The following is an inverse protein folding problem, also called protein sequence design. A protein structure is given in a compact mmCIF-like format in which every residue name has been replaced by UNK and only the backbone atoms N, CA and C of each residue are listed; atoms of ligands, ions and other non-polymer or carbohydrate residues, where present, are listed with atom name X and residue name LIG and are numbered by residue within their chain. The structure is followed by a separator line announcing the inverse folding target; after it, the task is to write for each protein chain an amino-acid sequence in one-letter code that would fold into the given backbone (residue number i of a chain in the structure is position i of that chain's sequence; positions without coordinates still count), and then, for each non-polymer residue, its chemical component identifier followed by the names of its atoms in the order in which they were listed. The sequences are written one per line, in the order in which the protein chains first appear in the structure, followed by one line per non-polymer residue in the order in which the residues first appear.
data_IF_820654447141
#
_entry.id   IF_820654447141
#
_cell.length_a   1.000
_cell.length_b   1.000
_cell.length_c   1.000
_cell.angle_alpha   90.00
_cell.angle_beta   90.00
_cell.angle_gamma   90.00
#
_symmetry.space_group_name_H-M   'P 1'
#
loop_
_entity.id
_entity.type
_entity.pdbx_description
1 polymer ?
#
# COMPACT_ATOMS: atom_id res chain seq x y z
N UNK A 1 -3.13 -3.94 -6.88
CA UNK A 1 -4.18 -4.90 -6.27
C UNK A 1 -4.85 -5.90 -7.25
N UNK A 2 -4.34 -7.37 -6.65
CA UNK A 2 -4.54 -8.77 -7.74
C UNK A 2 -5.58 -9.31 -7.44
N UNK A 3 -6.40 -10.49 -8.15
CA UNK A 3 -7.16 -11.17 -7.21
C UNK A 3 -6.59 -12.46 -6.82
N UNK A 4 -5.01 -12.58 -7.43
CA UNK A 4 -4.71 -13.70 -6.72
C UNK A 4 -3.23 -13.46 -6.96
N UNK A 5 -2.13 -13.07 -5.92
CA UNK A 5 -0.81 -13.74 -5.56
C UNK A 5 -0.26 -14.80 -6.61
N UNK A 6 -1.04 -15.96 -5.73
CA UNK A 6 -0.50 -17.16 -6.28
C UNK A 6 -0.30 -17.16 -7.99
N UNK A 7 -1.05 -16.63 -8.56
CA UNK A 7 -1.70 -16.75 -10.08
C UNK A 7 -0.55 -15.38 -10.64
N UNK A 8 -0.27 -14.01 -9.91
CA UNK A 8 -0.23 -12.50 -10.22
C UNK A 8 1.19 -12.39 -10.12
N UNK A 9 2.44 -12.77 -8.96
CA UNK A 9 3.59 -13.34 -8.82
C UNK A 9 3.57 -13.13 -9.73
N UNK A 10 4.23 -14.91 -10.52
CA UNK A 10 4.98 -15.13 -11.52
C UNK A 10 4.97 -14.16 -13.00
N UNK A 11 4.13 -13.63 -12.77
CA UNK A 11 3.94 -12.34 -14.30
C UNK A 11 4.63 -11.30 -14.15
N UNK A 12 4.63 -10.90 -12.41
CA UNK A 12 5.89 -9.47 -12.15
C UNK A 12 7.05 -9.83 -11.64
N UNK A 13 7.16 -11.15 -11.39
CA UNK A 13 8.63 -11.93 -11.34
C UNK A 13 9.33 -12.03 -12.56
N UNK A 14 8.69 -12.33 -13.68
CA UNK A 14 8.90 -12.39 -15.21
C UNK A 14 9.32 -11.58 -15.50
N UNK A 15 8.25 -10.25 -15.49
CA UNK A 15 8.25 -8.70 -16.53
C UNK A 15 9.80 -8.83 -15.90
N UNK A 16 10.03 -8.13 -14.67
CA UNK A 16 11.28 -7.58 -13.74
C UNK A 16 12.28 -8.38 -13.32
N UNK A 17 12.42 -9.59 -14.06
CA UNK A 17 13.13 -10.28 -13.97
C UNK A 17 14.17 -10.20 -12.55
N UNK A 18 13.25 -10.67 -11.45
CA UNK A 18 13.02 -10.23 -10.13
C UNK A 18 12.63 -11.40 -9.27
N UNK A 19 12.99 -11.86 -8.13
CA UNK A 19 12.02 -12.78 -7.50
C UNK A 19 11.34 -11.68 -5.88
N UNK A 20 10.37 -11.83 -5.60
CA UNK A 20 9.94 -11.46 -4.79
C UNK A 20 10.95 -12.01 -3.38
N UNK A 21 11.29 -10.68 -2.23
CA UNK A 21 11.82 -10.90 -1.19
C UNK A 21 11.04 -11.11 0.01
N UNK A 22 10.18 -10.72 -0.18
CA UNK A 22 8.89 -10.90 1.00
C UNK A 22 7.70 -11.52 0.83
N UNK A 23 6.18 -11.95 1.05
CA UNK A 23 5.22 -12.19 1.98
C UNK A 23 4.78 -12.06 2.68
N UNK A 24 3.72 -11.20 3.49
CA UNK A 24 3.04 -11.33 4.38
C UNK A 24 1.80 -10.93 4.59
N UNK A 25 0.80 -11.78 5.87
CA UNK A 25 -0.46 -11.65 6.02
C UNK A 25 -0.37 -10.20 7.06
N UNK A 26 -1.20 -9.22 6.40
CA UNK A 26 -1.93 -8.07 7.79
C UNK A 26 -3.20 -8.33 8.06
N UNK A 27 -3.57 -9.18 9.00
CA UNK A 27 -4.24 -9.63 9.75
C UNK A 27 -6.02 -8.30 9.54
N UNK A 28 -5.14 -7.51 10.67
CA UNK A 28 -5.75 -6.57 11.10
C UNK A 28 -6.32 -5.59 9.71
N UNK A 29 -6.00 -5.92 8.14
CA UNK A 29 -6.54 -5.19 7.22
C UNK A 29 -7.05 -5.85 6.22
N UNK A 30 -7.27 -7.55 6.38
CA UNK A 30 -7.29 -8.45 5.81
C UNK A 30 -6.83 -8.63 4.85
N UNK A 31 -5.64 -8.45 4.63
CA UNK A 31 -4.70 -8.41 3.24
C UNK A 31 -3.90 -9.52 2.93
N UNK A 32 -3.35 -9.80 1.83
CA UNK A 32 -2.01 -10.81 1.80
C UNK A 32 -0.76 -9.82 1.01
N UNK A 33 -0.15 -9.67 1.32
CA UNK A 33 0.80 -9.00 0.32
C UNK A 33 2.44 -9.57 0.29
N UNK A 34 2.79 -9.23 -1.54
CA UNK A 34 4.18 -9.71 -1.57
C UNK A 34 5.01 -8.88 -2.33
N UNK A 35 6.21 -8.17 -2.23
CA UNK A 35 7.34 -7.34 -2.45
C UNK A 35 8.02 -7.94 -3.23
N UNK A 36 8.16 -7.15 -4.31
CA UNK A 36 8.94 -7.39 -5.53
C UNK A 36 10.20 -6.02 -5.34
N UNK A 37 11.33 -5.98 -5.25
CA UNK A 37 12.31 -4.65 -5.33
C UNK A 37 12.77 -4.77 -6.76
N UNK A 38 12.33 -3.52 -7.25
CA UNK A 38 13.02 -2.54 -8.68
C UNK A 38 14.02 -1.35 -8.48
N UNK A 39 15.14 -1.79 -8.39
CA UNK A 39 15.95 -0.59 -7.94
C UNK A 39 15.73 -0.08 -6.38
N UNK A 40 15.38 0.83 -6.09
CA UNK A 40 15.91 1.49 -4.75
C UNK A 40 14.15 1.53 -4.34
N UNK A 41 13.25 1.13 -5.10
CA UNK A 41 11.91 1.10 -5.54
C UNK A 41 11.43 -0.34 -5.03
N UNK A 42 10.10 -0.68 -4.65
CA UNK A 42 9.69 -2.04 -5.15
C UNK A 42 8.04 -1.68 -5.28
N UNK A 43 7.13 -2.52 -5.92
CA UNK A 43 5.99 -3.21 -6.06
C UNK A 43 5.64 -4.00 -5.02
N UNK A 44 4.09 -3.65 -4.86
CA UNK A 44 3.73 -4.52 -3.60
C UNK A 44 2.32 -4.91 -4.37
N UNK A 45 2.36 -6.23 -4.78
CA UNK A 45 0.89 -7.06 -4.88
C UNK A 45 0.54 -7.15 -3.82
N UNK A 46 -1.17 -6.60 -3.57
CA UNK A 46 -2.12 -6.85 -2.40
C UNK A 46 -3.35 -7.81 -2.73
N UNK A 47 -3.48 -8.33 -2.03
CA UNK A 47 -4.86 -9.33 -2.28
C UNK A 47 -5.69 -9.39 -0.78
N UNK A 48 -7.10 -9.21 -1.13
CA UNK A 48 -7.49 -9.54 -0.09
C UNK A 48 -8.15 -10.79 0.38
N UNK A 49 -7.35 -11.32 1.65
CA UNK A 49 -7.87 -12.25 2.39
C UNK A 49 -9.14 -12.34 3.06
N UNK A 50 -10.22 -11.80 3.13
CA UNK A 50 -11.76 -11.26 3.57
C UNK A 50 -12.24 -10.24 2.42
N UNK A 51 -13.65 -10.64 2.76
CA UNK A 51 -14.77 -9.63 1.77
C UNK A 51 -15.04 -8.54 2.20
N UNK A 52 -14.62 -8.22 3.59
CA UNK A 52 -14.77 -6.70 3.80
C UNK A 52 -12.94 -6.09 3.85
N UNK A 53 -12.19 -6.57 3.39
CA UNK A 53 -11.18 -5.65 3.16
C UNK A 53 -11.36 -4.58 1.85
N UNK A 54 -10.30 -3.49 2.32
CA UNK A 54 -10.39 -2.71 1.56
C UNK A 54 -10.16 -3.25 0.12
N UNK A 55 -9.26 -4.07 -0.07
CA UNK A 55 -8.57 -4.49 -1.63
C UNK A 55 -9.83 -4.92 -2.18
N UNK A 56 -10.42 -6.19 -1.70
CA UNK A 56 -11.95 -6.76 -1.64
C UNK A 56 -13.12 -5.64 -2.58
N UNK A 57 -13.09 -4.57 -1.91
CA UNK A 57 -14.15 -3.54 -2.46
C UNK A 57 -13.80 -3.00 -3.19
N UNK A 58 -12.30 -2.54 -3.27
CA UNK A 58 -11.56 -2.39 -4.43
C UNK A 58 -11.63 -3.01 -6.05
N UNK A 59 -11.25 -3.94 -5.60
CA UNK A 59 -11.83 -5.07 -6.99
C UNK A 59 -12.75 -5.13 -7.31
N UNK A 60 -13.61 -4.98 -6.43
CA UNK A 60 -14.95 -5.40 -6.86
C UNK A 60 -15.64 -3.85 -7.60
N UNK A 61 -15.40 -2.81 -7.54
CA UNK A 61 -15.25 -1.46 -8.08
C UNK A 61 -14.09 -1.57 -9.22
N UNK A 62 -13.17 -1.65 -9.00
CA UNK A 62 -12.54 -1.58 -10.73
C UNK A 62 -11.55 -2.61 -11.07
N UNK A 63 -11.57 -3.75 -10.46
CA UNK A 63 -11.20 -4.84 -10.84
C UNK A 63 -9.47 -4.89 -10.39
N UNK A 64 -8.09 -5.80 -10.86
CA UNK A 64 -7.25 -5.65 -10.96
C UNK A 64 -6.57 -4.31 -11.56
N UNK A 65 -5.41 -4.06 -10.64
CA UNK A 65 -4.70 -2.49 -11.10
C UNK A 65 -4.35 -1.59 -9.84
N UNK A 66 -3.91 -0.62 -10.13
CA UNK A 66 -3.48 -0.03 -9.31
C UNK A 66 -4.23 0.76 -8.26
N UNK A 67 -3.55 0.51 -6.90
CA UNK A 67 -4.48 0.52 -5.53
C UNK A 67 -3.79 1.97 -4.86
N UNK A 68 -2.64 2.12 -4.76
CA UNK A 68 -2.16 3.00 -4.22
C UNK A 68 -0.67 3.64 -4.20
N UNK A 69 -0.37 4.51 -3.99
CA UNK A 69 1.41 4.96 -4.27
C UNK A 69 1.54 5.23 -2.73
N UNK A 70 3.09 4.71 -2.57
CA UNK A 70 3.76 4.95 -0.80
C UNK A 70 4.93 5.88 -1.70
N UNK A 71 4.76 6.91 -0.59
CA UNK A 71 6.12 7.65 -0.21
C UNK A 71 6.78 7.30 0.72
N UNK A 72 8.01 6.93 1.14
CA UNK A 72 8.80 6.72 2.05
C UNK A 72 9.19 8.29 2.57
N UNK A 73 9.21 8.25 4.07
CA UNK A 73 9.43 9.64 4.65
C UNK A 73 10.32 9.23 5.90
N UNK A 74 11.25 10.31 6.34
CA UNK A 74 11.75 9.94 7.64
C UNK A 74 11.50 10.44 8.66
N UNK A 75 10.40 10.76 8.95
CA UNK A 75 9.17 11.26 10.13
C UNK A 75 8.05 11.36 10.02
N UNK A 76 7.24 10.18 9.85
CA UNK A 76 5.77 10.20 9.43
C UNK A 76 5.46 11.45 10.43
N UNK A 77 5.51 11.40 11.67
CA UNK A 77 4.36 12.80 12.59
C UNK A 77 4.50 14.19 12.11
N UNK A 78 6.22 14.37 11.74
CA UNK A 78 6.40 15.88 11.20
C UNK A 78 5.97 15.79 9.64
N UNK A 79 5.88 15.25 9.31
CA UNK A 79 5.12 15.01 7.52
C UNK A 79 3.42 15.42 7.65
N UNK A 80 3.11 14.39 8.49
CA UNK A 80 1.43 14.65 8.93
C UNK A 80 1.26 15.79 8.97
N UNK A 81 1.92 16.50 9.89
CA UNK A 81 1.77 18.02 10.46
C UNK A 81 1.74 19.07 9.53
N UNK A 82 3.00 18.91 8.73
CA UNK A 82 3.29 19.99 7.11
C UNK A 82 1.95 19.62 6.52
N UNK A 83 1.46 18.74 6.20
CA UNK A 83 0.92 17.99 4.94
C UNK A 83 -0.83 18.90 5.07
N UNK A 84 -1.27 18.55 6.67
CA UNK A 84 -1.93 19.02 7.52
C UNK A 84 -2.39 20.43 7.07
N UNK A 85 -1.39 20.97 7.72
CA UNK A 85 -1.02 23.03 7.59
C UNK A 85 -1.56 23.41 6.22
N UNK A 86 -1.08 22.00 4.83
CA UNK A 86 -1.56 22.82 3.60
C UNK A 86 -2.79 22.20 3.55
N UNK A 87 -3.75 21.99 4.09
CA UNK A 87 -4.90 21.83 3.88
C UNK A 87 -5.29 19.89 3.60
N UNK A 88 -4.10 19.43 3.69
CA UNK A 88 -4.92 17.97 2.95
C UNK A 88 -5.31 16.99 4.32
N UNK A 89 -5.84 15.62 4.11
CA UNK A 89 -7.06 15.44 4.90
C UNK A 89 -6.08 13.75 5.08
N UNK A 90 -6.31 13.62 5.99
CA UNK A 90 -6.04 11.83 6.47
C UNK A 90 -6.92 10.96 6.81
N UNK A 91 -6.69 9.66 6.42
CA UNK A 91 -7.77 8.95 6.27
C UNK A 91 -8.04 8.48 8.29
N UNK A 92 -7.04 8.57 8.97
CA UNK A 92 -6.75 8.60 10.35
C UNK A 92 -5.94 9.54 11.04
N UNK A 93 -6.29 9.72 12.28
CA UNK A 93 -5.67 10.39 12.83
C UNK A 93 -4.31 10.47 13.07
N UNK A 94 -3.59 9.28 13.45
CA UNK A 94 -2.16 8.76 13.83
C UNK A 94 -2.03 8.12 12.93
N UNK A 95 -0.47 7.59 12.78
CA UNK A 95 0.23 6.55 12.00
C UNK A 95 0.00 5.24 12.69
N UNK A 96 0.05 4.36 11.41
CA UNK A 96 -0.40 2.59 12.20
C UNK A 96 1.19 2.07 12.06
N UNK A 97 0.93 0.58 12.20
CA UNK A 97 2.11 -0.22 11.91
C UNK A 97 1.48 -1.00 10.80
N UNK A 98 2.04 -0.93 9.14
CA UNK A 98 1.36 -1.62 8.12
C UNK A 98 2.25 -2.43 7.85
N UNK A 99 2.18 -3.63 6.71
CA UNK A 99 3.19 -4.14 5.95
C UNK A 99 4.79 -3.77 5.69
N UNK A 100 6.03 -4.70 5.82
CA UNK A 100 7.25 -4.61 5.62
C UNK A 100 7.78 -3.90 6.63
N UNK A 101 7.50 -3.84 7.64
CA UNK A 101 7.77 -3.09 8.97
C UNK A 101 8.12 -1.52 9.07
N UNK A 102 7.02 -1.20 8.28
CA UNK A 102 6.48 -0.05 8.25
C UNK A 102 5.52 0.70 9.25
N UNK A 103 5.64 2.13 9.78
CA UNK A 103 4.93 3.10 10.24
C UNK A 103 3.85 3.12 8.96
N UNK A 104 2.63 3.51 8.90
CA UNK A 104 2.11 4.25 7.98
C UNK A 104 1.13 5.04 7.63
N UNK A 105 0.59 5.81 7.06
CA UNK A 105 -0.68 6.74 7.26
C UNK A 105 -0.87 7.07 5.98
N UNK A 106 -2.57 6.98 5.44
CA UNK A 106 -2.97 7.68 4.37
C UNK A 106 -3.76 8.53 4.18
N UNK A 107 -3.25 9.68 3.04
CA UNK A 107 -3.81 10.83 3.00
C UNK A 107 -5.47 10.32 2.47
N UNK A 108 -6.32 10.91 2.57
CA UNK A 108 -7.97 10.79 1.71
C UNK A 108 -7.69 11.09 0.14
N UNK A 109 -8.29 10.39 -0.58
CA UNK A 109 -7.85 10.44 -1.99
C UNK A 109 -8.69 11.89 -2.34
N UNK A 110 -9.83 12.42 -1.75
CA UNK A 110 -10.17 14.01 -1.72
C UNK A 110 -9.00 15.05 -2.40
N UNK A 111 -7.93 14.94 -0.96
CA UNK A 111 -7.17 15.74 -1.25
C UNK A 111 -5.94 15.67 -2.52
N UNK A 112 -5.93 14.52 -2.94
CA UNK A 112 -4.83 14.21 -3.91
C UNK A 112 -5.02 13.49 -5.27
N UNK A 113 -6.43 14.28 -5.65
CA UNK A 113 -7.33 14.24 -7.10
C UNK A 113 -7.75 12.40 -7.18
N UNK A 114 -7.93 12.07 -6.41
CA UNK A 114 -8.51 10.82 -6.28
C UNK A 114 -7.62 9.60 -6.29
N UNK A 115 -6.08 9.88 -5.92
CA UNK A 115 -5.43 8.88 -5.71
C UNK A 115 -4.83 8.54 -4.44
N UNK A 116 -5.10 7.55 -3.91
CA UNK A 116 -4.89 6.17 -2.83
C UNK A 116 -3.35 7.07 -2.38
N UNK A 117 -2.74 7.55 -1.13
CA UNK A 117 -1.33 8.09 -1.20
C UNK A 117 -1.50 7.51 0.35
N UNK A 118 -0.19 7.22 0.43
CA UNK A 118 0.74 6.18 1.83
C UNK A 118 1.93 6.78 1.92
N UNK A 119 2.13 7.36 2.63
CA UNK A 119 3.17 7.96 3.61
C UNK A 119 3.86 7.07 4.42
N UNK A 120 4.88 6.40 4.70
CA UNK A 120 5.80 5.38 5.19
C UNK A 120 6.79 5.53 5.52
N UNK A 121 7.19 5.27 6.99
CA UNK A 121 8.25 5.19 7.33
C UNK A 121 9.23 4.16 8.09
N UNK A 122 10.04 4.10 7.69
CA UNK A 122 10.69 2.41 8.65
C UNK A 122 10.97 2.51 9.66
N UNK A 123 10.50 1.28 10.21
CA UNK A 123 10.25 1.31 11.80
C UNK A 123 12.22 0.93 12.04
#
# INVERSE_FOLDING_TARGET
AVESIKESLPVFEALLDSKSYKTEIVESEFVKTAFIHIGESKIELVEATHQNSAIAKFLNKHRSGFHHLAFDVDNIEEEITRLESEGFKFIHSSPKQGADNKRIAFLHPKSTNGILIELCQEI
#
